data_IF_047308597119
#
_entry.id   IF_047308597119
#
_cell.length_a   1.000
_cell.length_b   1.000
_cell.length_c   1.000
_cell.angle_alpha   90.00
_cell.angle_beta   90.00
_cell.angle_gamma   90.00
#
_symmetry.space_group_name_H-M   'P 1'
#
loop_
_entity.id
_entity.type
_entity.pdbx_description
1 polymer ?
#
# COMPACT_ATOMS: atom_id res chain seq x y z
N UNK A 1 18.16 5.08 -20.86
CA UNK A 1 17.33 5.66 -20.17
C UNK A 1 16.41 4.71 -18.83
N UNK A 2 16.17 3.81 -18.77
CA UNK A 2 15.24 2.66 -18.12
C UNK A 2 16.09 2.77 -16.67
N UNK A 3 17.25 2.69 -16.52
CA UNK A 3 18.04 2.45 -15.29
C UNK A 3 17.92 3.76 -14.39
N UNK A 4 17.72 5.04 -14.93
CA UNK A 4 17.86 6.50 -14.07
C UNK A 4 16.44 6.74 -13.36
N UNK A 5 15.19 6.37 -13.97
CA UNK A 5 13.86 6.19 -13.10
C UNK A 5 13.93 5.55 -12.25
N UNK A 6 14.65 4.11 -12.19
CA UNK A 6 14.44 3.10 -11.33
C UNK A 6 15.46 3.80 -10.01
N UNK A 7 16.31 4.29 -10.24
CA UNK A 7 17.36 4.91 -9.53
C UNK A 7 16.44 6.48 -7.97
N UNK A 8 15.53 6.87 -8.74
CA UNK A 8 14.95 7.76 -8.18
C UNK A 8 14.09 7.43 -7.07
N UNK A 9 13.74 6.44 -7.19
CA UNK A 9 12.61 5.91 -6.23
C UNK A 9 13.09 5.55 -4.95
N UNK A 10 14.34 5.10 -4.94
CA UNK A 10 15.23 5.24 -3.95
C UNK A 10 14.52 6.29 -2.44
N UNK A 11 14.31 6.97 -2.59
CA UNK A 11 14.12 8.35 -1.29
C UNK A 11 12.83 8.12 -1.38
N UNK A 12 11.64 7.38 -0.58
CA UNK A 12 10.62 7.98 -0.20
C UNK A 12 9.77 5.82 0.05
N UNK A 13 10.61 5.49 0.80
CA UNK A 13 10.08 4.81 1.81
C UNK A 13 9.63 5.02 2.72
N UNK A 14 9.12 5.76 3.12
CA UNK A 14 8.30 6.61 4.28
C UNK A 14 6.86 6.22 4.56
N UNK A 15 6.29 5.95 3.92
CA UNK A 15 4.43 5.52 3.85
C UNK A 15 4.28 4.57 4.05
N UNK A 16 5.26 3.33 3.99
CA UNK A 16 5.04 1.52 4.33
C UNK A 16 5.98 1.36 5.35
N UNK A 17 6.78 2.61 6.15
CA UNK A 17 7.58 2.49 7.47
C UNK A 17 6.67 2.32 8.78
N UNK A 18 5.82 2.86 8.55
CA UNK A 18 5.08 2.61 9.86
C UNK A 18 5.01 1.25 10.84
N UNK A 19 5.20 -0.07 10.54
CA UNK A 19 5.42 -1.61 10.62
C UNK A 19 6.88 -2.21 10.62
N UNK A 20 7.93 -0.96 10.01
CA UNK A 20 9.24 -1.68 9.61
C UNK A 20 10.43 -0.92 10.86
N UNK A 21 10.31 -0.83 11.52
CA UNK A 21 11.01 -1.15 12.67
C UNK A 21 11.24 -2.75 13.28
N UNK A 22 11.54 -3.47 12.61
CA UNK A 22 11.83 -4.70 13.39
C UNK A 22 13.17 -5.10 13.29
N UNK A 23 13.38 -5.24 14.44
CA UNK A 23 14.91 -5.94 15.03
C UNK A 23 16.30 -4.74 14.74
N UNK A 24 16.46 -3.87 15.63
CA UNK A 24 17.70 -3.70 16.25
C UNK A 24 18.00 -4.80 17.73
N UNK A 25 18.19 -5.88 17.75
CA UNK A 25 19.01 -6.80 18.51
C UNK A 25 17.75 -6.31 20.47
N UNK A 26 17.27 -6.25 20.46
CA UNK A 26 16.29 -5.92 21.41
C UNK A 26 15.01 -6.79 21.84
N UNK A 27 14.46 -6.94 23.36
CA UNK A 27 12.95 -7.39 23.65
C UNK A 27 11.87 -6.59 22.78
N UNK A 28 11.12 -7.46 22.53
CA UNK A 28 10.29 -6.96 21.64
C UNK A 28 9.40 -6.51 22.57
N UNK A 29 9.30 -4.88 21.91
CA UNK A 29 8.40 -3.80 23.67
C UNK A 29 6.78 -4.23 22.64
N UNK A 30 6.04 -4.15 24.11
CA UNK A 30 4.74 -4.18 24.30
C UNK A 30 4.52 -2.76 22.99
N UNK A 31 2.81 -2.91 22.75
CA UNK A 31 2.37 -1.53 21.94
C UNK A 31 2.44 -0.10 22.79
N UNK A 32 2.48 1.16 22.38
CA UNK A 32 2.76 2.12 23.11
C UNK A 32 0.88 2.65 22.96
N UNK A 33 0.60 2.54 23.91
CA UNK A 33 -0.64 3.43 24.26
C UNK A 33 -1.27 4.10 25.83
N UNK A 34 -0.84 5.07 25.88
CA UNK A 34 -0.49 5.89 27.01
C UNK A 34 -2.13 5.91 27.51
N UNK A 35 -3.19 5.91 26.73
CA UNK A 35 -5.11 6.36 26.77
C UNK A 35 -5.25 5.23 26.07
N UNK A 36 -6.59 4.90 26.35
CA UNK A 36 -7.73 4.16 26.04
C UNK A 36 -7.90 4.56 24.13
N UNK A 37 -8.07 5.92 23.95
CA UNK A 37 -7.89 6.15 22.05
C UNK A 37 -6.68 5.80 21.75
N UNK A 38 -5.25 5.88 21.77
CA UNK A 38 -4.28 5.43 21.44
C UNK A 38 -4.31 3.77 21.47
N UNK A 39 -4.73 2.96 22.59
CA UNK A 39 -5.56 1.63 22.45
C UNK A 39 -6.15 1.28 21.02
N UNK A 40 -6.97 2.14 21.21
CA UNK A 40 -8.34 1.73 19.90
C UNK A 40 -7.70 1.86 18.87
N UNK A 41 -6.41 2.70 18.23
CA UNK A 41 -5.66 2.87 17.30
C UNK A 41 -4.59 1.49 16.80
N UNK A 42 -4.57 0.85 18.26
CA UNK A 42 -3.63 -0.17 18.32
C UNK A 42 -4.23 -1.49 17.90
N UNK A 43 -5.61 -1.65 18.50
CA UNK A 43 -6.41 -2.99 17.85
C UNK A 43 -7.48 -2.62 16.80
N UNK A 44 -7.37 -1.57 16.08
CA UNK A 44 -7.69 -0.99 15.00
C UNK A 44 -6.56 -1.70 13.60
N UNK A 45 -5.34 -1.22 13.75
CA UNK A 45 -4.14 -1.58 12.75
C UNK A 45 -4.37 -2.96 12.77
N UNK A 46 -4.14 -3.84 14.10
CA UNK A 46 -4.29 -4.97 14.50
C UNK A 46 -5.39 -6.02 13.63
N UNK A 47 -6.56 -5.42 13.64
CA UNK A 47 -7.79 -5.82 12.80
C UNK A 47 -7.53 -5.68 11.71
N UNK A 48 -7.35 -4.54 11.06
CA UNK A 48 -6.64 -4.31 9.90
C UNK A 48 -5.38 -5.16 9.53
N UNK A 49 -4.78 -5.36 10.04
CA UNK A 49 -3.57 -6.40 9.65
C UNK A 49 -4.19 -8.14 9.71
N UNK A 50 -4.80 -8.59 10.43
CA UNK A 50 -5.18 -9.98 10.48
C UNK A 50 -6.47 -10.03 9.31
N UNK A 51 -7.43 -8.86 9.06
CA UNK A 51 -8.12 -8.75 7.81
C UNK A 51 -6.82 -8.89 6.62
N UNK A 52 -6.26 -7.94 6.26
CA UNK A 52 -5.61 -8.34 5.15
C UNK A 52 -5.04 -9.84 4.85
N UNK A 53 -4.53 -10.00 6.33
CA UNK A 53 -3.55 -11.72 6.28
C UNK A 53 -4.42 -12.76 5.83
N UNK A 54 -5.81 -12.52 6.76
CA UNK A 54 -7.17 -13.83 5.86
C UNK A 54 -6.88 -13.35 4.84
N UNK A 55 -7.09 -12.73 3.67
CA UNK A 55 -6.98 -13.01 2.41
C UNK A 55 -6.10 -13.25 1.70
N UNK A 56 -4.85 -13.10 2.08
CA UNK A 56 -3.29 -13.30 1.51
C UNK A 56 -3.29 -14.96 1.63
N UNK A 57 -3.87 -15.14 3.24
CA UNK A 57 -3.37 -16.50 3.32
C UNK A 57 -4.57 -17.52 2.71
N UNK A 58 -5.16 -16.95 2.30
CA UNK A 58 -6.55 -17.78 1.44
C UNK A 58 -6.24 -18.61 0.53
N UNK A 59 -5.47 -17.15 -0.34
CA UNK A 59 -4.60 -17.24 -2.23
C UNK A 59 -3.67 -18.74 -1.89
N UNK A 60 -2.88 -18.21 -0.47
CA UNK A 60 -1.65 -18.82 -0.56
C UNK A 60 -1.76 -19.96 -0.26
N UNK A 61 -3.25 -20.46 1.02
CA UNK A 61 -3.55 -22.04 0.75
C UNK A 61 -3.59 -22.64 -0.32
N UNK A 62 -4.37 -21.78 -1.04
CA UNK A 62 -4.37 -22.72 -2.71
C UNK A 62 -3.53 -22.98 -3.30
N UNK A 63 -2.39 -21.80 -3.25
CA UNK A 63 -0.94 -22.00 -4.09
C UNK A 63 0.12 -23.12 -3.34
N UNK A 64 0.08 -23.25 -2.28
CA UNK A 64 1.27 -23.67 -1.12
C UNK A 64 0.28 -25.43 -1.48
N UNK A 65 -0.67 -25.55 -1.08
CA UNK A 65 -1.55 -27.05 -1.17
C UNK A 65 -1.03 -28.06 -2.78
N UNK A 66 -1.23 -26.73 -3.76
CA UNK A 66 -0.78 -27.30 -5.50
C UNK A 66 0.59 -27.71 -5.48
N UNK A 67 1.76 -26.37 -4.92
CA UNK A 67 3.00 -26.55 -4.79
C UNK A 67 3.80 -27.51 -4.02
N UNK A 68 3.51 -27.49 -2.69
CA UNK A 68 3.59 -28.75 -1.86
C UNK A 68 3.49 -30.14 -2.52
N UNK A 69 2.19 -30.81 -2.80
CA UNK A 69 1.96 -31.52 -3.71
C UNK A 69 2.79 -31.79 -4.47
N UNK A 70 2.95 -30.75 -5.72
CA UNK A 70 3.64 -30.91 -6.28
C UNK A 70 5.41 -31.39 -6.23
N UNK A 71 5.97 -30.82 -5.43
CA UNK A 71 7.63 -30.88 -4.43
C UNK A 71 7.72 -32.07 -3.95
N UNK A 72 6.66 -32.41 -3.39
CA UNK A 72 7.01 -33.95 -2.70
C UNK A 72 7.61 -35.12 -3.33
N UNK A 73 6.80 -35.36 -4.73
CA UNK A 73 7.05 -35.90 -5.57
C UNK A 73 8.41 -35.57 -6.58
N UNK A 74 8.98 -34.52 -6.84
CA UNK A 74 9.65 -33.91 -7.86
C UNK A 74 11.10 -33.02 -7.06
N UNK A 75 10.94 -32.68 -6.12
CA UNK A 75 12.37 -31.74 -5.31
C UNK A 75 11.95 -31.22 -4.14
N UNK A 76 12.30 -32.97 -2.80
CA UNK A 76 11.90 -32.60 -1.69
C UNK A 76 12.77 -31.70 -1.16
N UNK A 77 13.99 -31.50 -1.96
CA UNK A 77 14.73 -30.37 -1.26
C UNK A 77 14.09 -28.36 -1.04
N UNK A 78 13.26 -28.73 -2.09
CA UNK A 78 12.31 -27.44 -2.46
C UNK A 78 11.31 -27.33 -1.20
N UNK A 79 10.81 -28.87 -0.98
CA UNK A 79 9.78 -29.38 -0.03
C UNK A 79 9.80 -29.02 1.22
N UNK A 80 10.86 -29.52 1.74
CA UNK A 80 11.71 -29.19 3.20
C UNK A 80 11.83 -27.67 3.31
N UNK A 81 11.93 -26.84 2.33
CA UNK A 81 12.23 -25.04 2.74
C UNK A 81 10.56 -24.24 2.70
N UNK A 82 9.90 -25.24 2.31
CA UNK A 82 8.56 -24.32 2.05
C UNK A 82 7.75 -24.68 2.58
N UNK A 83 7.69 -26.28 3.36
CA UNK A 83 6.54 -26.65 4.31
C UNK A 83 6.86 -26.19 5.94
N UNK A 84 8.02 -26.30 6.19
CA UNK A 84 8.12 -26.05 7.42
C UNK A 84 7.59 -23.77 8.19
N UNK A 85 8.26 -23.75 6.63
CA UNK A 85 7.79 -22.19 6.95
C UNK A 85 6.55 -21.57 6.46
N UNK A 86 5.88 -22.12 5.82
CA UNK A 86 4.60 -22.08 5.55
C UNK A 86 4.12 -22.26 6.90
N UNK A 87 3.72 -23.59 7.40
CA UNK A 87 3.31 -23.88 8.68
C UNK A 87 3.61 -23.18 10.07
N UNK A 88 4.57 -22.56 10.29
CA UNK A 88 4.99 -21.22 10.95
C UNK A 88 4.04 -20.24 10.57
N UNK A 89 3.78 -19.41 9.55
CA UNK A 89 3.24 -19.10 9.03
C UNK A 89 1.75 -18.98 9.27
N UNK A 90 0.86 -20.16 9.38
CA UNK A 90 -0.49 -20.43 9.66
C UNK A 90 -0.63 -20.61 11.30
N UNK A 91 0.57 -21.25 12.07
CA UNK A 91 0.53 -21.30 13.41
C UNK A 91 0.36 -19.65 13.84
N UNK A 92 1.49 -19.07 13.10
CA UNK A 92 1.45 -17.42 13.70
C UNK A 92 0.13 -17.21 13.29
N UNK A 93 -0.39 -16.75 12.50
CA UNK A 93 -1.85 -16.13 12.18
C UNK A 93 -2.70 -16.68 13.17
N UNK A 94 -2.77 -17.75 13.40
CA UNK A 94 -3.94 -18.34 14.43
C UNK A 94 -4.14 -18.00 15.63
N UNK A 95 -2.38 -17.85 15.87
CA UNK A 95 -2.29 -17.40 17.35
C UNK A 95 -2.40 -15.81 17.30
N UNK A 96 -2.26 -15.21 16.21
CA UNK A 96 -2.33 -13.86 16.57
C UNK A 96 -3.70 -13.52 16.42
N UNK A 97 -4.90 -14.36 15.65
CA UNK A 97 -6.38 -14.16 15.78
C UNK A 97 -7.09 -14.41 17.25
N UNK A 98 -6.50 -15.70 17.95
CA UNK A 98 -6.70 -15.95 18.98
C UNK A 98 -6.37 -14.82 20.27
N UNK A 99 -4.89 -14.65 20.16
CA UNK A 99 -4.83 -13.35 21.05
C UNK A 99 -5.56 -11.55 20.91
N UNK A 100 -5.79 -11.24 19.53
CA UNK A 100 -6.38 -10.22 19.22
C UNK A 100 -8.22 -10.01 19.49
N UNK A 101 -8.78 -11.52 19.50
CA UNK A 101 -10.00 -11.91 20.46
C UNK A 101 -10.01 -11.24 21.97
N UNK A 102 -9.04 -11.68 22.43
CA UNK A 102 -8.78 -11.93 23.37
C UNK A 102 -8.66 -10.30 24.11
N UNK A 103 -7.74 -9.67 23.81
CA UNK A 103 -7.58 -8.03 23.36
C UNK A 103 -9.27 -7.66 23.47
N UNK A 104 -9.86 -8.14 22.66
CA UNK A 104 -10.66 -7.19 22.15
C UNK A 104 -12.19 -7.27 22.90
N UNK A 105 -12.23 -8.80 23.55
CA UNK A 105 -12.86 -8.79 24.46
C UNK A 105 -12.64 -8.15 26.36
N UNK A 106 -11.57 -8.19 26.45
CA UNK A 106 -11.36 -7.27 27.75
C UNK A 106 -11.13 -5.51 27.22
N UNK A 107 -11.15 -5.54 25.91
CA UNK A 107 -11.56 -4.28 25.64
C UNK A 107 -12.96 -3.33 25.73
N UNK A 108 -13.89 -4.33 25.08
CA UNK A 108 -15.21 -4.34 25.58
C UNK A 108 -15.57 -4.21 27.21
N UNK A 109 -14.92 -5.32 27.78
CA UNK A 109 -15.01 -5.12 29.47
C UNK A 109 -14.79 -3.73 29.65
N UNK A 110 -13.53 -3.15 29.73
CA UNK A 110 -13.22 -1.91 29.99
C UNK A 110 -14.25 -0.48 29.41
N UNK A 111 -14.42 -1.10 28.34
CA UNK A 111 -15.65 0.68 27.98
C UNK A 111 -16.91 0.30 28.30
N UNK A 112 -17.32 -0.92 28.61
CA UNK A 112 -18.61 -1.64 29.31
C UNK A 112 -18.66 -1.18 30.96
N UNK A 113 -17.84 -1.48 31.74
CA UNK A 113 -17.37 -1.16 33.06
C UNK A 113 -17.33 0.42 33.67
N UNK A 114 -17.78 0.96 34.32
CA UNK A 114 -17.44 2.34 35.07
C UNK A 114 -16.15 2.41 34.99
N UNK A 115 -15.52 1.49 34.72
CA UNK A 115 -13.71 2.14 34.84
C UNK A 115 -13.33 2.16 34.09
N UNK A 116 -13.41 3.80 33.57
CA UNK A 116 -12.54 4.11 32.26
C UNK A 116 -11.42 4.27 32.24
N UNK A 117 -10.36 3.72 33.30
CA UNK A 117 -9.43 3.42 33.43
C UNK A 117 -8.55 2.13 33.06
N UNK A 118 -7.42 2.41 32.23
CA UNK A 118 -6.36 1.60 31.59
C UNK A 118 -5.71 1.01 33.04
N UNK A 119 -5.29 1.67 33.88
CA UNK A 119 -5.30 1.22 35.55
C UNK A 119 -6.31 0.36 36.74
N UNK A 120 -7.58 0.20 36.18
CA UNK A 120 -8.31 -0.81 36.58
C UNK A 120 -8.01 -1.70 36.31
N UNK A 121 -8.61 -3.32 37.49
CA UNK A 121 -8.28 -4.05 37.33
C UNK A 121 -9.76 -4.94 37.17
N UNK A 122 -9.70 -5.71 35.79
CA UNK A 122 -10.68 -6.73 35.48
C UNK A 122 -11.41 -7.82 36.86
N UNK A 123 -12.52 -7.96 37.13
CA UNK A 123 -13.27 -8.37 38.02
C UNK A 123 -12.37 -9.98 38.47
N UNK A 124 -12.23 -10.93 37.35
CA UNK A 124 -11.35 -12.10 37.61
C UNK A 124 -9.79 -12.16 37.80
N UNK A 125 -9.14 -11.10 38.23
CA UNK A 125 -7.90 -10.73 37.74
C UNK A 125 -6.99 -10.16 38.71
N UNK A 126 -5.88 -9.80 39.19
CA UNK A 126 -4.79 -9.20 39.80
C UNK A 126 -4.61 -8.11 39.55
N UNK A 127 -3.97 -7.87 37.72
CA UNK A 127 -3.59 -7.49 37.16
C UNK A 127 -4.46 -6.28 36.42
N UNK A 128 -3.76 -5.03 35.86
CA UNK A 128 -4.99 -4.20 35.39
C UNK A 128 -4.66 -4.55 33.90
N UNK A 129 -5.70 -3.41 33.32
CA UNK A 129 -6.28 -3.76 31.91
C UNK A 129 -4.74 -3.24 31.34
N UNK A 130 -3.93 -2.30 31.51
CA UNK A 130 -2.87 -2.16 30.75
C UNK A 130 -1.71 -3.20 30.95
N UNK A 131 -1.52 -3.68 31.87
CA UNK A 131 -0.45 -4.86 31.99
C UNK A 131 -1.15 -6.32 31.21
N UNK A 132 -2.25 -6.42 31.60
CA UNK A 132 -2.95 -7.56 30.93
C UNK A 132 -2.57 -7.22 29.29
N UNK A 133 -2.84 -6.24 28.78
CA UNK A 133 -2.94 -5.54 27.06
C UNK A 133 -1.53 -5.68 26.41
N UNK A 134 -0.55 -5.47 27.65
CA UNK A 134 0.65 -5.18 27.79
C UNK A 134 1.68 -6.09 26.95
N UNK A 135 0.92 -7.24 27.73
CA UNK A 135 1.76 -8.42 28.04
C UNK A 135 1.26 -9.73 26.21
N UNK A 136 -0.28 -9.04 26.15
CA UNK A 136 -0.74 -9.90 24.90
C UNK A 136 -0.66 -9.33 23.45
N UNK A 137 -0.02 -7.83 23.24
CA UNK A 137 0.41 -7.15 22.28
C UNK A 137 1.69 -7.73 22.13
N UNK A 138 2.79 -7.86 23.24
CA UNK A 138 4.07 -8.30 23.12
C UNK A 138 3.53 -10.32 21.89
N UNK A 139 3.26 -10.39 22.60
CA UNK A 139 2.60 -11.95 21.88
C UNK A 139 2.06 -11.87 20.75
N UNK A 140 1.56 -10.77 20.34
CA UNK A 140 0.73 -10.46 19.49
C UNK A 140 2.40 -10.31 18.25
N UNK A 141 2.57 -8.69 18.49
CA UNK A 141 3.90 -9.30 17.80
C UNK A 141 4.87 -10.26 17.55
N UNK A 142 5.91 -10.92 18.52
CA UNK A 142 6.55 -12.07 18.27
C UNK A 142 5.13 -12.55 17.07
N UNK A 143 4.52 -13.09 17.27
CA UNK A 143 3.72 -13.72 16.33
C UNK A 143 3.57 -13.21 14.83
N UNK A 144 3.22 -11.83 14.73
CA UNK A 144 3.67 -11.46 13.23
C UNK A 144 5.42 -11.54 12.85
N UNK A 145 6.53 -11.34 13.92
CA UNK A 145 7.61 -11.56 13.46
C UNK A 145 7.72 -12.76 12.75
N UNK A 146 7.46 -13.67 13.35
CA UNK A 146 7.14 -15.41 13.23
C UNK A 146 6.42 -15.47 11.72
N UNK A 147 5.67 -14.72 11.62
CA UNK A 147 4.66 -14.77 10.10
C UNK A 147 5.66 -13.98 8.69
N UNK A 148 6.02 -13.12 9.22
CA UNK A 148 7.53 -12.47 8.38
C UNK A 148 8.71 -12.88 8.07
N UNK A 149 9.02 -14.03 9.22
CA UNK A 149 10.49 -14.80 9.05
C UNK A 149 9.91 -15.72 8.26
N UNK A 150 8.91 -16.76 8.18
CA UNK A 150 7.87 -17.43 7.68
C UNK A 150 7.95 -17.04 6.13
N UNK A 151 7.79 -16.02 6.18
CA UNK A 151 7.39 -15.40 4.72
C UNK A 151 8.40 -15.05 3.83
N UNK A 152 9.02 -14.64 4.35
CA UNK A 152 11.23 -14.07 4.03
C UNK A 152 11.19 -15.40 3.37
N UNK A 153 11.22 -16.47 4.40
CA UNK A 153 12.16 -17.99 4.20
C UNK A 153 11.42 -18.67 2.92
N UNK A 154 9.67 -18.34 2.46
CA UNK A 154 9.00 -18.89 1.26
C UNK A 154 9.26 -18.66 0.26
N UNK A 155 9.44 -17.04 0.58
CA UNK A 155 9.80 -15.89 -0.88
C UNK A 155 11.18 -16.44 -1.28
N UNK A 156 12.21 -17.08 -0.30
CA UNK A 156 13.56 -17.28 -0.69
C UNK A 156 13.78 -19.04 -1.49
N UNK A 157 12.28 -19.62 -0.83
CA UNK A 157 12.51 -21.37 -1.45
C UNK A 157 11.69 -20.97 -3.06
N UNK A 158 10.93 -20.20 -3.10
CA UNK A 158 10.21 -20.25 -4.50
C UNK A 158 11.18 -19.72 -5.30
N UNK A 159 12.54 -18.98 -5.20
CA UNK A 159 12.90 -18.37 -5.88
C UNK A 159 14.70 -19.29 -5.84
N UNK A 160 14.59 -20.23 -5.78
CA UNK A 160 15.71 -21.60 -6.09
C UNK A 160 14.99 -22.10 -7.17
N UNK A 161 13.71 -22.26 -7.24
CA UNK A 161 12.97 -23.01 -8.66
C UNK A 161 12.44 -21.35 -9.76
N UNK A 162 13.50 -20.59 -9.50
CA UNK A 162 13.56 -19.29 -10.73
C UNK A 162 11.59 -18.67 -10.28
N UNK A 163 10.84 -18.98 -9.36
CA UNK A 163 9.47 -18.20 -9.29
C UNK A 163 9.94 -17.26 -8.07
N UNK A 164 8.86 -16.45 -7.98
CA UNK A 164 8.22 -15.16 -7.44
C UNK A 164 7.32 -15.00 -6.98
N UNK A 165 7.15 -15.53 -5.37
CA UNK A 165 5.84 -15.47 -4.46
C UNK A 165 5.63 -13.54 -4.35
N UNK A 166 4.35 -13.11 -5.63
CA UNK A 166 3.96 -11.50 -5.05
C UNK A 166 2.87 -11.20 -4.60
N UNK A 167 2.82 -10.14 -3.71
CA UNK A 167 1.62 -9.81 -2.70
C UNK A 167 1.20 -8.53 -3.65
N UNK A 168 0.49 -8.27 -4.12
CA UNK A 168 -0.56 -7.83 -5.21
C UNK A 168 -0.12 -6.28 -4.71
N UNK A 169 -0.24 -6.24 -3.08
CA UNK A 169 -0.36 -4.70 -2.66
C UNK A 169 0.88 -4.42 -2.58
N UNK A 170 2.04 -4.94 -2.54
CA UNK A 170 2.90 -4.46 -2.75
C UNK A 170 3.79 -4.11 -3.45
N UNK A 171 3.21 -4.92 -4.97
CA UNK A 171 3.31 -4.01 -6.01
C UNK A 171 2.65 -2.57 -6.47
N UNK A 172 1.54 -2.53 -5.92
CA UNK A 172 0.30 -1.52 -6.44
C UNK A 172 0.52 -0.06 -5.82
N UNK A 173 1.05 -0.36 -4.53
CA UNK A 173 0.80 0.20 -3.03
C UNK A 173 2.07 1.44 -3.49
N UNK A 174 2.76 1.04 -3.96
CA UNK A 174 4.21 2.76 -4.20
C UNK A 174 3.60 3.79 -5.68
N UNK A 175 2.92 2.63 -5.80
CA UNK A 175 2.51 3.19 -7.42
C UNK A 175 1.29 4.47 -7.29
N UNK A 176 0.31 3.88 -6.26
CA UNK A 176 -0.44 4.89 -5.49
C UNK A 176 0.10 6.10 -5.04
N UNK A 177 1.05 5.83 -4.32
CA UNK A 177 2.01 6.64 -3.37
C UNK A 177 2.24 7.96 -4.24
N UNK A 178 2.76 7.92 -5.19
CA UNK A 178 3.41 8.99 -6.23
C UNK A 178 1.67 10.20 -6.82
N UNK A 179 0.81 9.62 -6.50
CA UNK A 179 -0.54 10.32 -6.69
C UNK A 179 -0.65 11.99 -5.85
N UNK A 180 0.24 11.99 -5.05
CA UNK A 180 0.33 12.99 -4.06
C UNK A 180 1.33 14.08 -4.75
N UNK A 181 2.59 13.74 -5.27
CA UNK A 181 3.52 14.48 -6.08
C UNK A 181 2.80 14.56 -7.27
N UNK A 182 2.38 14.25 -8.19
CA UNK A 182 1.73 14.62 -9.17
C UNK A 182 0.76 15.73 -8.99
N UNK A 183 0.07 15.09 -8.37
CA UNK A 183 -1.26 16.13 -8.20
C UNK A 183 -0.58 17.76 -7.57
N UNK A 184 0.32 17.65 -6.62
CA UNK A 184 1.40 18.71 -6.10
C UNK A 184 1.74 20.14 -7.36
N UNK A 185 2.52 18.82 -8.53
CA UNK A 185 3.20 19.67 -9.14
C UNK A 185 2.09 20.28 -10.34
N UNK A 186 0.86 19.52 -10.22
CA UNK A 186 -0.02 19.92 -10.97
C UNK A 186 -0.89 21.49 -10.50
N UNK A 187 -0.86 21.19 -9.39
CA UNK A 187 -1.22 22.40 -8.30
C UNK A 187 -0.42 23.59 -8.30
N UNK A 188 0.82 23.19 -8.89
CA UNK A 188 1.79 24.55 -8.61
C UNK A 188 1.76 24.92 -10.08
N UNK A 189 0.96 25.13 -11.05
CA UNK A 189 0.55 25.29 -12.42
C UNK A 189 -0.87 26.31 -12.45
N UNK A 190 -1.20 26.50 -11.10
CA UNK A 190 -2.10 27.26 -11.05
C UNK A 190 -2.54 28.54 -11.11
N UNK A 191 -0.98 28.94 -10.90
CA UNK A 191 -0.84 30.36 -11.00
C UNK A 191 -0.90 31.05 -12.46
N UNK A 192 -0.28 29.91 -13.45
CA UNK A 192 0.15 30.49 -14.93
C UNK A 192 -1.17 30.03 -14.94
N UNK A 193 -2.08 29.25 -15.21
CA UNK A 193 -3.55 28.69 -15.49
C UNK A 193 -4.29 30.00 -15.33
N UNK A 194 -4.38 30.80 -13.98
CA UNK A 194 -4.98 32.13 -13.40
C UNK A 194 -4.84 33.35 -14.63
N UNK A 195 -3.90 33.14 -15.03
CA UNK A 195 -3.07 34.31 -15.70
C UNK A 195 -3.12 34.25 -17.38
N UNK A 196 -3.40 32.86 -17.48
CA UNK A 196 -3.74 32.83 -18.76
C UNK A 196 -5.33 32.93 -19.22
N UNK A 197 -6.04 32.49 -18.11
CA UNK A 197 -7.44 32.87 -18.33
C UNK A 197 -7.75 33.97 -18.12
N UNK A 198 -6.95 35.54 -17.61
CA UNK A 198 -7.43 36.37 -17.75
C UNK A 198 -7.02 37.11 -19.15
N UNK A 199 -5.74 36.33 -19.57
CA UNK A 199 -5.75 36.70 -20.86
C UNK A 199 -6.55 35.90 -21.67
N UNK A 200 -7.07 35.68 -21.96
CA UNK A 200 -8.28 34.66 -22.46
C UNK A 200 -9.14 35.30 -22.05
N UNK A 201 -9.88 36.08 -21.34
CA UNK A 201 -10.92 36.50 -21.26
C UNK A 201 -11.05 37.83 -21.95
N UNK A 202 -9.96 38.51 -21.80
CA UNK A 202 -9.69 39.28 -22.67
C UNK A 202 -9.67 39.82 -24.05
N UNK A 203 -9.15 38.40 -24.50
CA UNK A 203 -8.95 38.01 -26.25
C UNK A 203 -10.17 38.03 -26.60
N UNK A 204 -10.95 37.49 -25.89
CA UNK A 204 -12.90 36.94 -26.13
C UNK A 204 -13.98 38.54 -26.17
N UNK A 205 -13.18 39.32 -25.33
CA UNK A 205 -14.41 40.45 -24.86
C UNK A 205 -13.62 41.68 -25.63
N UNK A 206 -12.28 41.80 -25.85
CA UNK A 206 -11.87 43.08 -26.87
C UNK A 206 -11.06 43.07 -28.15
N UNK A 207 -10.97 41.29 -28.23
CA UNK A 207 -10.16 41.58 -29.82
C UNK A 207 -10.98 40.47 -30.61
N UNK A 208 -12.26 40.35 -30.74
CA UNK A 208 -13.16 39.18 -31.17
C UNK A 208 -12.50 38.94 -32.81
N UNK A 209 -11.78 37.89 -33.45
CA UNK A 209 -11.89 37.77 -35.21
C UNK A 209 -9.88 37.87 -35.12
N UNK A 210 -8.96 38.32 -34.03
CA UNK A 210 -7.72 38.63 -34.60
C UNK A 210 -6.70 37.27 -34.53
N UNK A 211 -5.90 37.59 -35.11
CA UNK A 211 -5.19 36.04 -34.72
C UNK A 211 -4.60 35.40 -33.45
N UNK A 212 -4.39 36.07 -32.96
CA UNK A 212 -4.19 36.36 -31.22
C UNK A 212 -5.21 35.49 -30.66
N UNK A 213 -6.70 36.32 -30.86
CA UNK A 213 -7.61 35.38 -30.32
C UNK A 213 -8.15 33.76 -30.61
N UNK A 214 -7.85 33.72 -32.03
CA UNK A 214 -7.85 32.52 -32.22
C UNK A 214 -6.45 31.29 -31.70
N UNK A 215 -5.66 32.28 -30.81
CA UNK A 215 -4.99 30.83 -31.42
C UNK A 215 -4.61 30.78 -29.55
N UNK A 216 -5.04 32.06 -28.51
CA UNK A 216 -5.44 31.89 -27.47
C UNK A 216 -6.23 30.53 -27.19
N UNK A 217 -7.85 30.73 -28.25
CA UNK A 217 -8.79 29.88 -27.97
C UNK A 217 -8.08 28.58 -28.09
N UNK A 218 -7.41 28.21 -28.98
CA UNK A 218 -6.88 26.87 -29.46
C UNK A 218 -6.01 26.04 -28.00
N UNK A 219 -5.28 27.33 -27.71
CA UNK A 219 -4.45 27.47 -26.45
C UNK A 219 -5.50 26.50 -25.39
N UNK A 220 -6.29 27.44 -24.94
CA UNK A 220 -7.79 27.15 -24.17
C UNK A 220 -8.09 25.52 -24.02
N UNK A 221 -8.58 25.21 -25.40
CA UNK A 221 -9.24 23.75 -25.74
C UNK A 221 -8.49 22.80 -25.67
N UNK A 222 -6.70 23.18 -26.12
CA UNK A 222 -5.84 21.63 -25.56
C UNK A 222 -5.67 21.69 -23.99
N UNK A 223 -5.52 22.78 -23.18
CA UNK A 223 -5.25 22.68 -21.89
C UNK A 223 -6.47 22.22 -20.88
N UNK A 224 -7.59 22.19 -21.68
CA UNK A 224 -8.80 21.72 -21.29
C UNK A 224 -8.79 20.02 -21.61
N UNK A 225 -8.39 19.91 -22.62
CA UNK A 225 -7.77 18.08 -23.15
C UNK A 225 -7.08 17.96 -22.20
N UNK A 226 -6.23 18.35 -21.80
CA UNK A 226 -4.82 18.53 -20.44
C UNK A 226 -5.74 18.25 -19.31
N UNK A 227 -6.48 18.77 -19.21
CA UNK A 227 -7.11 18.70 -17.79
C UNK A 227 -7.77 16.87 -17.44
N UNK A 228 -8.51 17.43 -19.10
CA UNK A 228 -9.24 15.61 -18.61
C UNK A 228 -8.35 14.29 -18.79
N UNK A 229 -7.17 14.65 -19.37
CA UNK A 229 -6.44 13.82 -19.49
C UNK A 229 -5.21 13.08 -17.85
N UNK A 230 -5.13 14.57 -17.50
CA UNK A 230 -4.74 14.53 -16.61
C UNK A 230 -5.64 13.63 -15.03
N UNK A 231 -6.90 14.06 -14.95
CA UNK A 231 -7.90 13.42 -14.25
C UNK A 231 -8.11 11.69 -13.85
N UNK A 232 -8.14 11.74 -15.54
CA UNK A 232 -8.60 10.16 -15.92
C UNK A 232 -7.42 8.98 -15.44
N UNK A 233 -6.24 10.00 -15.69
CA UNK A 233 -4.78 9.54 -14.94
C UNK A 233 -5.21 9.58 -13.16
N UNK A 234 -5.15 10.39 -12.98
CA UNK A 234 -5.37 10.65 -11.24
C UNK A 234 -6.54 9.51 -10.81
N UNK A 235 -7.88 9.55 -11.22
CA UNK A 235 -8.56 8.47 -11.32
C UNK A 235 -8.23 7.19 -11.41
N UNK A 236 -7.40 6.39 -12.04
CA UNK A 236 -6.81 5.03 -12.41
C UNK A 236 -5.87 5.10 -11.25
N UNK A 237 -5.04 6.00 -10.96
CA UNK A 237 -4.18 5.75 -9.47
C UNK A 237 -4.72 5.79 -8.30
N UNK A 238 -5.93 6.56 -8.09
CA UNK A 238 -6.69 6.49 -6.76
C UNK A 238 -7.38 5.02 -6.61
N UNK A 239 -7.48 4.33 -8.11
CA UNK A 239 -8.53 2.97 -7.71
C UNK A 239 -7.33 2.13 -8.57
N UNK A 240 -6.06 2.06 -8.43
CA UNK A 240 -4.80 1.49 -8.78
C UNK A 240 -5.01 0.11 -8.79
N UNK A 241 -5.67 0.06 -7.31
CA UNK A 241 -5.73 -1.27 -6.02
C UNK A 241 -6.83 -2.36 -6.84
N UNK A 242 -7.93 -1.82 -7.14
CA UNK A 242 -8.94 -2.56 -7.79
C UNK A 242 -8.56 -3.31 -8.96
N UNK A 243 -8.28 -1.93 -9.63
CA UNK A 243 -7.45 -2.76 -11.10
C UNK A 243 -6.71 -3.59 -10.84
N UNK A 244 -5.35 -3.83 -9.85
CA UNK A 244 -4.32 -4.64 -9.63
C UNK A 244 -5.06 -5.69 -9.33
N UNK A 245 -5.91 -5.82 -8.58
CA UNK A 245 -6.67 -7.18 -7.43
C UNK A 245 -7.68 -7.81 -9.25
N UNK A 246 -7.90 -7.04 -9.50
CA UNK A 246 -8.98 -7.48 -11.23
C UNK A 246 -8.14 -8.13 -12.25
N UNK A 247 -6.89 -7.76 -12.25
CA UNK A 247 -6.25 -7.67 -13.26
C UNK A 247 -5.34 -9.17 -12.84
N UNK A 248 -4.78 -9.61 -11.74
CA UNK A 248 -4.26 -10.37 -11.29
C UNK A 248 -5.38 -11.55 -10.78
N UNK A 249 -6.50 -11.51 -10.48
CA UNK A 249 -7.19 -12.18 -10.31
C UNK A 249 -6.98 -12.93 -8.72
N UNK A 250 -6.27 -12.37 -7.70
CA UNK A 250 -6.07 -13.32 -6.36
C UNK A 250 -5.11 -11.98 -5.53
N UNK A 251 -5.00 -11.99 -4.36
CA UNK A 251 -4.42 -10.84 -3.83
C UNK A 251 -2.46 -11.57 -3.50
N UNK A 252 -2.70 -12.60 -3.39
CA UNK A 252 -0.76 -13.76 -3.79
C UNK A 252 -1.23 -14.44 -4.68
N UNK A 253 0.20 -14.08 -5.99
CA UNK A 253 0.07 -14.91 -7.07
C UNK A 253 1.98 -15.57 -6.92
N UNK A 254 1.76 -16.76 -7.87
CA UNK A 254 3.08 -17.29 -8.10
C UNK A 254 3.15 -17.26 -9.79
N UNK A 255 5.14 -16.51 -9.61
CA UNK A 255 4.84 -16.70 -11.17
C UNK A 255 6.32 -17.13 -11.26
N UNK A 256 6.51 -17.38 -13.01
CA UNK A 256 8.21 -17.36 -13.35
C UNK A 256 8.80 -15.61 -12.90
N UNK A 257 10.26 -15.53 -12.75
CA UNK A 257 11.15 -14.73 -12.68
C UNK A 257 11.19 -13.49 -13.60
N UNK A 258 10.51 -14.27 -14.74
CA UNK A 258 11.02 -13.60 -15.88
C UNK A 258 9.72 -13.26 -16.82
N UNK A 259 8.32 -13.40 -15.71
CA UNK A 259 7.04 -12.97 -16.57
C UNK A 259 7.38 -11.04 -16.84
N UNK A 260 6.40 -10.87 -17.73
CA UNK A 260 6.48 -9.81 -17.90
C UNK A 260 5.95 -8.56 -16.85
N UNK A 261 5.59 -7.88 -16.73
CA UNK A 261 4.51 -6.75 -15.89
C UNK A 261 3.21 -6.50 -16.10
N UNK A 262 2.59 -6.45 -15.10
CA UNK A 262 0.98 -6.64 -15.04
C UNK A 262 1.07 -5.36 -16.37
N UNK A 263 -0.01 -5.87 -17.01
CA UNK A 263 -0.88 -4.28 -17.60
C UNK A 263 -1.57 -3.23 -16.71
N UNK A 264 -1.66 -3.35 -15.84
CA UNK A 264 -1.82 -2.07 -14.54
C UNK A 264 -0.68 -0.89 -14.94
N UNK A 265 0.77 -2.02 -14.75
CA UNK A 265 2.00 -1.16 -14.01
C UNK A 265 2.08 -0.89 -15.37
N UNK A 266 2.26 -0.99 -16.51
CA UNK A 266 2.47 -0.93 -18.11
C UNK A 266 1.87 0.69 -18.25
N UNK A 267 0.58 0.77 -18.01
CA UNK A 267 -0.39 1.98 -18.33
C UNK A 267 -0.01 2.88 -16.92
N UNK A 268 0.38 2.56 -16.15
CA UNK A 268 1.23 3.43 -14.92
C UNK A 268 2.50 4.05 -15.45
N UNK A 269 3.54 3.08 -16.25
CA UNK A 269 4.49 4.09 -16.38
C UNK A 269 3.91 4.98 -17.57
N UNK A 270 3.08 4.67 -18.68
CA UNK A 270 2.90 4.72 -19.77
C UNK A 270 2.48 6.36 -19.37
N UNK A 271 1.37 6.11 -18.47
CA UNK A 271 0.30 7.38 -17.95
C UNK A 271 1.33 8.57 -17.12
N UNK A 272 2.01 8.02 -16.59
CA UNK A 272 3.24 8.76 -15.55
C UNK A 272 3.76 9.77 -16.31
N UNK A 273 4.48 8.84 -17.93
CA UNK A 273 5.19 9.80 -18.79
C UNK A 273 4.19 11.00 -19.35
N UNK A 274 3.49 10.74 -19.90
CA UNK A 274 2.09 11.58 -20.51
C UNK A 274 1.97 12.50 -19.78
N UNK A 275 1.60 12.59 -18.28
CA UNK A 275 1.04 13.39 -17.57
C UNK A 275 2.28 14.32 -17.23
N UNK A 276 3.31 14.02 -16.69
CA UNK A 276 4.53 14.86 -16.74
C UNK A 276 4.75 16.01 -17.92
N UNK A 277 4.57 14.97 -19.06
CA UNK A 277 5.18 15.98 -20.52
C UNK A 277 3.71 16.75 -20.65
N UNK A 278 2.73 16.66 -20.18
CA UNK A 278 1.17 17.77 -20.09
C UNK A 278 1.71 18.35 -18.96
N UNK A 279 2.16 18.50 -17.85
CA UNK A 279 2.75 19.62 -16.95
C UNK A 279 3.60 20.60 -17.67
N UNK A 280 4.72 20.10 -18.22
CA UNK A 280 5.63 20.61 -19.21
C UNK A 280 5.08 21.83 -20.31
N UNK A 281 4.19 20.91 -20.84
CA UNK A 281 3.61 21.92 -22.11
C UNK A 281 2.23 22.84 -22.07
N UNK A 282 1.64 22.68 -20.33
CA UNK A 282 0.64 23.77 -20.14
C UNK A 282 1.61 24.84 -19.68
N UNK A 283 2.74 24.60 -19.09
CA UNK A 283 3.60 25.79 -18.53
C UNK A 283 4.29 26.76 -19.78
N UNK A 284 4.51 25.90 -20.66
CA UNK A 284 4.95 26.66 -22.15
C UNK A 284 3.76 26.79 -22.77
N UNK A 285 2.65 26.64 -22.83
CA UNK A 285 1.99 27.05 -23.27
C UNK A 285 1.08 28.71 -22.56
N UNK A 286 1.01 28.21 -21.31
CA UNK A 286 0.88 29.91 -20.62
C UNK A 286 1.65 30.90 -20.58
N UNK A 287 2.86 30.30 -20.82
CA UNK A 287 4.10 31.50 -21.10
C UNK A 287 4.28 31.63 -22.43
N UNK A 288 3.64 31.48 -23.41
CA UNK A 288 3.84 31.48 -25.17
C UNK A 288 3.14 32.31 -25.29
N UNK A 289 1.95 32.66 -24.94
CA UNK A 289 1.08 33.36 -24.60
C UNK A 289 0.66 35.18 -23.92
#
# INVERSE_FOLDING_TARGET
MLKKVIQSIRVFALAGTLFLFLDCAGRIKPWKFPDIYSLDVRIFDTREWSSKIKREMSDLDKLMKRELKYYIDKDLRIYDRLEPSYAKMKISVSKIDSISNEVFILYNELKSSSKDSLDSVPADTTVSFRKIIESKSRKIQKAQNEYLKGLKKLKKGFKKDQKRLLFIEDEYLPLKQILFDIKYKRDALQPDIKNFNKKLNQALFNDDRSSYSRDIIKASKKLESYRVKMNQYEDFLMNIDKVAYKESGAFVILTSSKKKPMKYMVRYESGLKEYLEIISDIRKTCESI
#
